data_IF_995443186844
#
_entry.id   IF_995443186844
#
_cell.length_a   1.000
_cell.length_b   1.000
_cell.length_c   1.000
_cell.angle_alpha   90.00
_cell.angle_beta   90.00
_cell.angle_gamma   90.00
#
_symmetry.space_group_name_H-M   'P 1'
#
loop_
_entity.id
_entity.type
_entity.pdbx_description
1 polymer ?
#
# COMPACT_ATOMS: atom_id res chain seq x y z
N UNK A 1 -5.67 11.37 -11.29
CA UNK A 1 -6.94 11.90 -12.04
C UNK A 1 -7.96 10.69 -12.60
N UNK A 2 -9.20 10.75 -12.46
CA UNK A 2 -9.58 9.88 -12.76
C UNK A 2 -10.36 10.49 -14.07
N UNK A 3 -10.60 9.50 -14.96
CA UNK A 3 -11.28 9.57 -16.47
C UNK A 3 -11.93 8.43 -16.42
N UNK A 4 -13.53 8.75 -16.65
CA UNK A 4 -14.93 7.80 -16.73
C UNK A 4 -15.91 8.75 -17.71
N UNK A 5 -16.01 8.85 -18.38
CA UNK A 5 -16.86 9.62 -19.25
C UNK A 5 -18.13 9.16 -18.90
N UNK A 6 -18.19 7.91 -19.24
CA UNK A 6 -19.62 7.14 -19.20
C UNK A 6 -20.39 6.75 -17.54
N UNK A 7 -19.34 7.08 -16.24
CA UNK A 7 -19.99 6.99 -15.50
C UNK A 7 -19.83 7.88 -14.12
N UNK A 8 -19.10 9.17 -14.41
CA UNK A 8 -18.79 10.17 -13.54
C UNK A 8 -19.68 11.34 -14.69
N UNK A 9 -20.42 12.28 -13.95
CA UNK A 9 -21.02 13.54 -14.33
C UNK A 9 -19.90 14.85 -14.30
N UNK A 10 -19.26 14.47 -12.95
CA UNK A 10 -18.59 15.80 -12.41
C UNK A 10 -17.22 16.27 -13.75
N UNK A 11 -17.37 16.98 -14.18
CA UNK A 11 -15.97 17.40 -14.86
C UNK A 11 -14.77 18.28 -14.50
N UNK A 12 -13.81 18.06 -14.70
CA UNK A 12 -12.66 18.87 -13.89
C UNK A 12 -12.39 19.00 -12.65
N UNK A 13 -13.67 18.52 -11.78
CA UNK A 13 -13.67 19.24 -10.34
C UNK A 13 -12.89 18.17 -9.47
N UNK A 14 -12.17 18.81 -8.58
CA UNK A 14 -11.66 18.36 -7.17
C UNK A 14 -12.10 17.91 -6.31
N UNK A 15 -11.72 16.60 -5.93
CA UNK A 15 -12.50 15.69 -4.60
C UNK A 15 -11.12 15.79 -3.36
N UNK A 16 -11.55 16.18 -2.20
CA UNK A 16 -10.93 16.37 -1.22
C UNK A 16 -10.89 15.08 -0.30
N UNK A 17 -11.99 14.12 -0.31
CA UNK A 17 -12.34 12.75 0.12
C UNK A 17 -10.11 12.29 0.21
N UNK A 18 -10.10 11.65 1.08
CA UNK A 18 -9.22 11.23 1.22
C UNK A 18 -9.23 9.58 0.33
N UNK A 19 -8.22 9.53 -0.55
CA UNK A 19 -8.07 8.02 -1.19
C UNK A 19 -7.30 7.44 -0.69
N UNK A 20 -6.54 5.86 -0.92
CA UNK A 20 -5.12 5.18 -0.91
C UNK A 20 -5.19 4.60 -2.46
N UNK A 21 -3.92 4.01 -2.42
CA UNK A 21 -3.40 2.80 -3.53
C UNK A 21 -4.51 1.78 -3.55
N UNK A 22 -4.57 1.09 -2.05
CA UNK A 22 -5.37 -0.04 -1.76
C UNK A 22 -6.95 0.27 -2.52
N UNK A 23 -7.32 1.34 -2.70
CA UNK A 23 -8.83 1.55 -2.88
C UNK A 23 -9.32 1.25 -4.17
N UNK A 24 -8.31 1.42 -5.50
CA UNK A 24 -8.09 1.32 -6.75
C UNK A 24 -8.69 -0.02 -7.15
N UNK A 25 -8.61 -1.22 -6.79
CA UNK A 25 -8.75 -2.43 -6.68
C UNK A 25 -10.44 -2.83 -6.28
N UNK A 26 -10.81 -2.40 -5.42
CA UNK A 26 -11.89 -2.18 -4.89
C UNK A 26 -12.87 -1.07 -5.30
N UNK A 27 -12.62 -0.13 -5.98
CA UNK A 27 -13.15 0.35 -7.07
C UNK A 27 -13.75 -0.10 -8.34
N UNK A 28 -12.48 -0.63 -8.99
CA UNK A 28 -12.17 -1.57 -10.28
C UNK A 28 -13.72 -2.72 -10.06
N UNK A 29 -13.40 -3.36 -8.52
CA UNK A 29 -14.32 -4.46 -8.62
C UNK A 29 -15.42 -4.25 -8.09
N UNK A 30 -16.20 -2.77 -7.72
CA UNK A 30 -17.51 -2.58 -7.56
C UNK A 30 -17.91 -1.83 -8.98
N UNK A 31 -17.17 -1.15 -9.71
CA UNK A 31 -17.40 -0.76 -11.09
C UNK A 31 -18.06 -1.92 -11.82
N UNK A 32 -17.01 -3.26 -11.75
CA UNK A 32 -17.17 -4.03 -13.13
C UNK A 32 -18.56 -5.05 -12.49
N UNK A 33 -19.29 -5.02 -11.45
CA UNK A 33 -20.07 -5.40 -10.50
C UNK A 33 -19.45 -6.68 -10.12
N UNK A 34 -18.33 -7.04 -10.65
CA UNK A 34 -17.46 -8.66 -9.93
C UNK A 34 -17.46 -8.93 -8.08
N UNK A 35 -17.81 -10.27 -8.04
CA UNK A 35 -17.22 -10.56 -6.64
C UNK A 35 -15.84 -10.90 -6.57
N UNK A 36 -15.28 -9.75 -5.38
CA UNK A 36 -13.52 -10.39 -5.16
C UNK A 36 -13.85 -11.87 -4.24
N UNK A 37 -13.17 -13.03 -5.10
CA UNK A 37 -13.16 -13.92 -4.47
C UNK A 37 -12.56 -14.25 -3.09
N UNK A 38 -12.84 -15.05 -2.03
CA UNK A 38 -11.83 -15.19 -1.29
C UNK A 38 -11.11 -16.19 -1.15
N UNK A 39 -10.69 -17.12 -1.92
CA UNK A 39 -10.03 -18.61 -2.22
C UNK A 39 -9.48 -18.40 -4.16
N UNK A 40 -8.17 -18.43 -4.13
CA UNK A 40 -8.01 -19.38 -5.43
C UNK A 40 -7.15 -20.48 -5.56
N UNK A 41 -7.69 -20.95 -6.24
CA UNK A 41 -6.41 -22.46 -6.47
C UNK A 41 -6.07 -23.38 -5.14
N UNK A 42 -7.82 -23.50 -4.18
CA UNK A 42 -7.78 -24.11 -2.43
C UNK A 42 -6.94 -23.28 -1.85
N UNK A 43 -6.31 -22.14 -2.11
CA UNK A 43 -5.93 -21.22 -1.02
C UNK A 43 -6.40 -19.93 -0.84
N UNK A 44 -7.43 -19.78 0.48
CA UNK A 44 -7.01 -18.58 1.12
C UNK A 44 -7.12 -17.41 0.89
N UNK A 45 -7.70 -16.32 0.11
CA UNK A 45 -6.69 -14.56 -0.41
C UNK A 45 -7.31 -13.92 0.81
N UNK A 46 -6.03 -12.76 0.80
CA UNK A 46 -6.30 -11.72 1.57
C UNK A 46 -7.61 -10.90 1.28
N UNK A 47 -8.56 -10.93 2.46
CA UNK A 47 -9.61 -9.83 1.59
C UNK A 47 -9.38 -8.45 1.49
N UNK A 48 -10.15 -7.50 0.60
CA UNK A 48 -9.68 -6.34 -0.16
C UNK A 48 -10.04 -5.21 1.47
N UNK A 49 -8.78 -4.37 1.60
CA UNK A 49 -8.20 -3.42 2.61
C UNK A 49 -8.95 -2.19 1.90
N UNK A 50 -9.14 -1.69 0.81
CA UNK A 50 -9.43 -0.80 0.28
C UNK A 50 -11.09 -0.55 0.26
N UNK A 51 -11.81 0.69 0.15
CA UNK A 51 -12.88 0.72 -0.08
C UNK A 51 -13.41 1.48 -1.84
N UNK A 52 -14.49 0.92 -2.70
CA UNK A 52 -14.69 2.03 -3.54
C UNK A 52 -14.60 3.37 -3.58
N UNK A 53 -14.01 3.71 -4.67
CA UNK A 53 -14.54 5.50 -4.55
C UNK A 53 -15.27 5.44 -5.29
N UNK A 54 -15.88 5.28 -5.82
CA UNK A 54 -17.61 5.34 -6.43
C UNK A 54 -18.44 6.64 -5.75
N UNK A 55 -18.52 6.47 -4.01
CA UNK A 55 -19.12 7.26 -3.17
C UNK A 55 -18.43 9.11 -3.49
N UNK A 56 -17.07 9.11 -3.53
CA UNK A 56 -16.43 10.20 -3.79
C UNK A 56 -16.47 10.83 -5.04
N UNK A 57 -16.36 9.92 -5.94
CA UNK A 57 -16.64 10.68 -7.60
C UNK A 57 -17.74 11.10 -7.72
N UNK A 58 -19.11 10.95 -6.55
CA UNK A 58 -20.42 11.44 -6.31
C UNK A 58 -20.50 12.35 -5.79
N UNK A 59 -19.61 12.89 -5.11
CA UNK A 59 -19.55 14.14 -4.47
C UNK A 59 -19.87 13.69 -2.85
N UNK A 60 -19.89 12.24 -2.69
CA UNK A 60 -20.34 11.45 -0.97
C UNK A 60 -18.81 11.28 -0.55
N UNK A 61 -19.14 11.84 0.73
CA UNK A 61 -17.81 11.33 1.93
C UNK A 61 -17.77 9.65 1.31
N UNK A 62 -16.19 9.20 1.82
CA UNK A 62 -16.40 7.76 1.90
C UNK A 62 -16.51 7.40 3.68
N UNK A 63 -16.60 7.99 4.21
CA UNK A 63 -16.75 7.86 5.98
C UNK A 63 -15.86 7.34 6.41
N UNK A 64 -15.35 7.94 7.93
CA UNK A 64 -14.12 7.92 8.58
C UNK A 64 -13.46 6.34 8.56
N UNK A 65 -11.86 6.24 8.25
CA UNK A 65 -11.39 5.24 8.20
C UNK A 65 -10.04 5.45 8.36
N UNK A 66 -8.84 4.54 8.99
CA UNK A 66 -8.01 4.57 8.99
C UNK A 66 -7.45 3.89 7.49
N UNK A 67 -6.06 4.81 7.39
CA UNK A 67 -5.11 4.09 6.26
C UNK A 67 -3.57 4.13 6.96
N UNK A 68 -2.62 3.36 5.87
CA UNK A 68 -1.94 2.59 6.32
C UNK A 68 -0.59 2.99 5.37
N UNK A 69 0.75 3.14 5.62
CA UNK A 69 1.68 3.27 4.66
C UNK A 69 2.89 2.28 5.36
N UNK A 70 3.63 1.73 4.61
CA UNK A 70 5.39 1.57 4.77
C UNK A 70 5.93 1.37 3.97
N UNK A 71 6.98 2.24 3.99
CA UNK A 71 8.32 1.93 2.78
C UNK A 71 9.34 2.62 3.14
N UNK A 72 10.14 1.28 3.20
CA UNK A 72 11.56 1.35 3.75
C UNK A 72 11.68 1.45 5.18
N UNK A 73 10.72 0.87 6.14
CA UNK A 73 10.59 1.54 7.06
C UNK A 73 10.51 2.69 7.65
N UNK A 74 9.76 3.57 7.15
CA UNK A 74 8.91 4.60 7.28
C UNK A 74 7.68 3.96 7.60
N UNK A 75 6.95 4.61 8.18
CA UNK A 75 5.60 3.94 8.69
C UNK A 75 4.68 5.64 9.02
N UNK A 76 3.27 5.21 8.60
CA UNK A 76 2.11 5.79 9.29
C UNK A 76 1.08 5.35 9.19
N UNK A 77 0.20 5.84 9.99
CA UNK A 77 -1.53 6.25 9.38
C UNK A 77 -2.22 7.21 10.01
N UNK A 78 -2.97 7.35 9.21
CA UNK A 78 -3.95 8.46 9.27
C UNK A 78 -5.36 7.88 9.08
N UNK A 79 -5.99 8.58 10.38
CA UNK A 79 -7.45 8.67 10.53
C UNK A 79 -8.47 9.88 11.12
N UNK A 80 -9.08 10.27 9.97
CA UNK A 80 -9.43 11.41 9.82
C UNK A 80 -8.43 12.50 9.42
N UNK A 81 -8.30 13.79 10.44
CA UNK A 81 -7.26 15.04 10.66
C UNK A 81 -6.51 14.23 11.35
N UNK A 82 -6.12 13.29 11.63
CA UNK A 82 -4.93 13.31 12.25
C UNK A 82 -3.90 12.54 11.94
N UNK A 83 -2.31 12.03 11.47
CA UNK A 83 -1.41 11.56 10.98
C UNK A 83 -0.35 11.28 12.17
N UNK A 84 -0.07 10.09 12.50
CA UNK A 84 0.65 9.50 12.94
C UNK A 84 2.17 9.17 12.08
N UNK A 85 3.24 9.45 12.01
CA UNK A 85 4.57 9.28 11.52
C UNK A 85 5.49 8.78 12.06
N UNK A 86 6.26 7.93 11.11
CA UNK A 86 7.46 7.68 12.26
C UNK A 86 8.68 7.15 10.90
N UNK A 87 10.24 8.18 10.71
CA UNK A 87 10.93 8.03 9.58
C UNK A 87 12.02 7.03 10.45
N UNK A 88 11.93 5.72 9.59
CA UNK A 88 13.10 4.58 9.77
C UNK A 88 12.75 3.90 10.54
N UNK A 89 13.63 2.78 10.87
CA UNK A 89 13.60 1.95 12.06
C UNK A 89 13.98 2.14 13.71
N UNK A 90 12.90 1.90 14.10
CA UNK A 90 13.03 2.22 15.73
C UNK A 90 12.96 4.26 16.06
N UNK A 91 12.89 4.76 14.77
CA UNK A 91 12.34 6.37 15.42
C UNK A 91 11.25 6.10 15.91
N UNK A 92 11.26 7.56 17.08
CA UNK A 92 10.15 7.81 17.66
C UNK A 92 8.60 8.27 16.53
N UNK A 93 7.59 8.14 17.73
CA UNK A 93 6.34 8.56 16.49
C UNK A 93 6.05 9.88 16.80
N UNK A 94 5.65 10.44 15.20
CA UNK A 94 5.34 12.53 15.43
C UNK A 94 3.75 12.06 15.30
N UNK A 95 3.16 12.96 15.62
CA UNK A 95 1.80 13.39 15.57
C UNK A 95 1.52 14.36 14.63
N UNK A 96 0.53 14.67 14.02
CA UNK A 96 0.21 15.92 12.95
C UNK A 96 -1.37 16.07 13.09
N UNK A 97 -1.98 17.74 12.86
CA UNK A 97 -3.56 17.31 12.93
C UNK A 97 -3.32 17.75 11.20
N UNK A 98 -3.75 16.86 10.19
CA UNK A 98 -3.33 17.16 8.74
C UNK A 98 -4.64 18.17 8.35
N UNK A 99 -5.97 18.93 9.08
CA UNK A 99 -6.43 19.98 8.98
C UNK A 99 -5.89 21.06 8.85
N UNK A 100 -4.95 21.34 9.80
CA UNK A 100 -4.72 22.32 10.45
C UNK A 100 -2.84 22.78 9.74
N UNK A 101 -2.52 21.28 9.73
CA UNK A 101 -0.73 21.60 9.57
C UNK A 101 -0.47 20.51 8.68
N UNK A 102 -0.85 20.82 7.28
CA UNK A 102 -0.82 20.02 5.88
C UNK A 102 0.72 19.66 5.64
N UNK A 103 1.68 20.67 6.05
CA UNK A 103 3.33 20.63 6.08
C UNK A 103 3.91 19.65 7.19
N UNK A 104 2.89 19.20 8.42
CA UNK A 104 3.90 18.30 8.80
C UNK A 104 4.84 19.37 10.13
N UNK A 105 4.96 20.45 10.24
CA UNK A 105 5.56 21.14 11.10
C UNK A 105 5.38 21.00 12.55
N UNK A 106 4.43 20.93 13.06
CA UNK A 106 4.31 20.87 14.57
C UNK A 106 3.63 19.56 15.22
N UNK A 107 4.51 19.30 15.74
CA UNK A 107 4.61 17.47 16.01
C UNK A 107 3.79 17.86 17.49
N UNK A 108 2.49 16.74 17.75
CA UNK A 108 2.11 17.12 18.78
C UNK A 108 2.15 15.68 19.35
N UNK A 109 2.70 15.11 19.41
CA UNK A 109 2.71 13.72 19.96
C UNK A 109 3.23 13.55 21.66
N UNK A 110 4.16 15.09 21.86
CA UNK A 110 4.17 15.05 23.16
C UNK A 110 2.96 15.80 24.31
N UNK A 111 1.81 16.55 23.37
CA UNK A 111 0.40 17.01 23.87
C UNK A 111 -0.26 16.47 24.13
N UNK A 112 -0.63 15.46 22.86
CA UNK A 112 -1.59 14.18 22.66
C UNK A 112 -1.03 12.64 22.50
N UNK A 113 -0.49 12.63 23.87
CA UNK A 113 0.34 10.99 24.18
C UNK A 113 -0.14 9.85 23.72
N UNK A 114 -1.83 9.98 24.16
CA UNK A 114 -2.71 8.91 24.07
C UNK A 114 -3.43 8.90 22.78
N UNK A 115 -3.54 9.81 21.98
CA UNK A 115 -4.12 9.94 21.10
C UNK A 115 -2.84 9.02 19.76
N UNK A 116 -1.44 9.23 20.13
CA UNK A 116 -0.49 9.28 19.32
C UNK A 116 -0.02 7.75 19.70
N UNK A 117 -0.61 7.19 21.01
CA UNK A 117 -0.02 5.52 21.35
C UNK A 117 -1.64 4.62 20.94
N UNK A 118 -2.56 5.41 20.67
CA UNK A 118 -3.57 5.32 20.38
C UNK A 118 -3.63 4.68 18.40
N UNK A 119 -3.24 5.73 17.90
CA UNK A 119 -2.97 5.37 16.18
C UNK A 119 -1.42 4.78 16.11
N UNK A 120 -0.37 4.26 16.84
CA UNK A 120 0.61 3.75 17.09
C UNK A 120 0.23 2.41 17.06
N UNK A 121 -1.14 1.80 17.94
CA UNK A 121 -1.52 0.58 18.35
C UNK A 121 -2.41 -0.03 16.92
N UNK A 122 -3.31 0.79 16.43
CA UNK A 122 -3.99 0.88 14.73
C UNK A 122 -2.59 0.37 13.64
N UNK A 123 -1.67 1.14 13.98
CA UNK A 123 -0.52 0.87 13.00
C UNK A 123 -0.43 -0.23 13.04
N UNK A 124 0.52 -0.97 14.37
CA UNK A 124 0.83 -2.12 14.67
C UNK A 124 -0.03 -3.34 14.52
N UNK A 125 -1.39 -3.24 14.28
CA UNK A 125 -2.78 -4.16 14.17
C UNK A 125 -3.02 -4.46 12.83
N UNK A 126 -2.77 -3.19 11.71
CA UNK A 126 -2.40 -3.56 10.63
C UNK A 126 -1.58 -4.23 9.86
N UNK A 127 0.32 -3.46 10.60
CA UNK A 127 1.13 -4.44 10.15
C UNK A 127 1.22 -5.83 10.48
N UNK A 128 0.33 -5.99 11.54
CA UNK A 128 0.73 -7.97 11.86
C UNK A 128 -0.39 -8.59 10.77
N UNK A 129 -1.92 -7.94 10.70
CA UNK A 129 -2.72 -8.78 9.60
C UNK A 129 -2.11 -8.86 8.34
N UNK A 130 -1.73 -8.00 7.84
CA UNK A 130 -1.31 -7.41 6.12
C UNK A 130 0.07 -8.15 6.06
N UNK A 131 0.85 -8.45 6.66
CA UNK A 131 2.01 -9.66 7.19
C UNK A 131 3.38 -8.01 6.05
N UNK A 132 3.08 -6.73 7.02
CA UNK A 132 4.26 -5.96 6.51
C UNK A 132 5.18 -5.87 7.44
N UNK A 133 5.41 -6.48 8.32
CA UNK A 133 6.40 -6.98 9.53
C UNK A 133 7.22 -8.08 9.26
N UNK A 134 8.57 -8.40 9.48
CA UNK A 134 9.48 -7.30 9.82
C UNK A 134 9.32 -6.53 8.77
N UNK A 135 9.77 -4.95 9.29
CA UNK A 135 9.96 -3.87 8.11
C UNK A 135 11.80 -3.50 7.81
N UNK A 136 11.25 -3.45 6.63
CA UNK A 136 13.40 -3.46 6.69
C UNK A 136 13.49 -1.75 6.21
N UNK A 137 14.76 -1.36 6.17
CA UNK A 137 15.40 0.08 6.26
C UNK A 137 16.14 -0.30 5.01
N UNK A 138 15.62 1.17 3.66
CA UNK A 138 16.50 0.91 2.87
C UNK A 138 17.65 0.15 2.55
N UNK A 139 18.25 -0.52 1.82
CA UNK A 139 19.63 -1.40 1.34
C UNK A 139 19.61 -2.35 2.31
N UNK A 140 18.99 -2.94 3.86
CA UNK A 140 18.77 -3.29 4.68
C UNK A 140 17.90 -5.17 3.81
N UNK A 141 17.31 -5.06 2.83
CA UNK A 141 16.85 -5.70 2.62
C UNK A 141 17.36 -7.55 2.50
N UNK A 142 17.22 -8.50 2.44
CA UNK A 142 17.98 -9.72 2.25
C UNK A 142 18.58 -9.51 0.98
N UNK A 143 19.57 -9.47 0.32
CA UNK A 143 20.62 -9.03 -0.94
C UNK A 143 19.92 -10.50 -2.17
N UNK A 144 19.32 -9.61 -2.92
CA UNK A 144 18.63 -10.30 -3.78
C UNK A 144 19.52 -11.06 -4.07
N UNK A 145 20.52 -12.30 -3.80
CA UNK A 145 21.21 -13.43 -4.02
C UNK A 145 20.62 -13.91 -5.43
N UNK A 146 21.14 -13.56 -6.83
CA UNK A 146 20.57 -13.71 -8.33
C UNK A 146 21.49 -15.56 -8.38
N UNK A 147 21.07 -16.15 -9.07
CA UNK A 147 22.20 -16.96 -9.93
C UNK A 147 23.18 -16.55 -10.76
N UNK A 148 24.08 -17.49 -10.34
CA UNK A 148 25.10 -16.96 -11.37
C UNK A 148 25.74 -17.65 -12.56
N UNK A 149 24.32 -18.15 -12.79
CA UNK A 149 24.08 -19.02 -13.95
C UNK A 149 23.81 -18.05 -15.61
N UNK A 150 24.64 -18.25 -16.04
CA UNK A 150 24.17 -17.38 -17.43
C UNK A 150 23.31 -18.09 -18.62
N UNK A 151 23.11 -19.30 -18.30
CA UNK A 151 21.96 -19.73 -18.90
C UNK A 151 21.11 -20.51 -18.57
N UNK A 152 19.48 -20.68 -18.55
CA UNK A 152 18.51 -21.05 -18.08
C UNK A 152 17.98 -22.11 -18.55
N UNK A 153 17.18 -22.96 -18.73
CA UNK A 153 16.42 -24.01 -19.34
C UNK A 153 15.22 -23.85 -18.62
N UNK A 154 14.14 -23.88 -19.25
CA UNK A 154 12.87 -23.56 -18.32
C UNK A 154 12.18 -24.27 -19.56
N UNK A 155 11.08 -25.02 -18.27
CA UNK A 155 10.16 -25.39 -19.40
C UNK A 155 8.59 -24.65 -18.99
N UNK A 156 7.57 -24.89 -19.40
CA UNK A 156 6.79 -24.26 -18.89
C UNK A 156 6.15 -23.74 -18.52
N UNK A 157 5.76 -23.10 -17.40
CA UNK A 157 5.09 -22.73 -16.28
C UNK A 157 5.84 -23.43 -15.18
N UNK A 158 7.52 -22.93 -15.24
CA UNK A 158 8.45 -22.70 -14.46
C UNK A 158 8.23 -21.88 -13.71
N UNK A 159 8.83 -21.85 -12.68
CA UNK A 159 8.93 -20.69 -11.85
C UNK A 159 10.07 -20.51 -11.11
N UNK A 160 11.07 -19.41 -11.03
CA UNK A 160 12.55 -19.18 -10.47
C UNK A 160 12.58 -18.40 -9.12
N UNK A 161 12.89 -18.64 -8.06
CA UNK A 161 13.00 -17.80 -7.22
C UNK A 161 13.83 -17.84 -5.97
N UNK A 162 13.91 -16.48 -5.49
CA UNK A 162 15.64 -16.46 -4.82
C UNK A 162 16.35 -16.58 -5.76
N UNK A 163 17.71 -17.21 -4.97
CA UNK A 163 19.05 -17.41 -5.40
C UNK A 163 18.94 -18.24 -7.29
N UNK A 164 17.53 -19.18 -7.30
CA UNK A 164 17.04 -19.72 -8.83
C UNK A 164 17.75 -18.46 -9.47
N UNK A 165 16.79 -17.39 -9.41
CA UNK A 165 16.48 -16.69 -10.35
C UNK A 165 17.89 -15.83 -11.46
N UNK A 166 17.20 -15.58 -12.63
CA UNK A 166 18.47 -15.21 -13.04
C UNK A 166 18.55 -13.64 -12.72
N UNK A 167 20.06 -13.02 -13.19
CA UNK A 167 20.00 -11.54 -12.86
C UNK A 167 20.05 -10.93 -14.46
N UNK A 168 18.65 -10.60 -14.66
CA UNK A 168 18.20 -9.72 -15.87
C UNK A 168 18.61 -7.83 -15.34
N UNK A 169 18.90 -7.40 -14.44
CA UNK A 169 18.90 -5.86 -13.56
C UNK A 169 20.29 -5.35 -14.86
N UNK A 170 19.82 -4.88 -16.03
CA UNK A 170 20.78 -4.29 -16.80
C UNK A 170 21.87 -4.88 -17.22
N UNK A 171 21.32 -6.11 -18.38
CA UNK A 171 22.30 -6.96 -18.89
C UNK A 171 20.86 -7.49 -19.97
N UNK A 172 21.95 -7.32 -21.32
CA UNK A 172 21.28 -8.35 -22.60
C UNK A 172 20.98 -9.42 -21.94
N UNK A 173 19.34 -10.11 -22.31
CA UNK A 173 18.77 -11.16 -22.61
C UNK A 173 18.62 -11.61 -23.58
N UNK A 174 19.00 -12.75 -24.18
CA UNK A 174 18.59 -13.65 -25.16
C UNK A 174 17.51 -14.55 -24.57
N UNK A 175 16.65 -14.86 -25.76
CA UNK A 175 15.27 -16.16 -25.16
C UNK A 175 14.69 -16.87 -26.19
N UNK A 176 15.54 -17.68 -26.21
CA UNK A 176 15.42 -18.85 -27.45
C UNK A 176 14.05 -19.79 -26.72
N UNK A 177 13.28 -19.55 -27.75
CA UNK A 177 11.85 -20.62 -27.46
C UNK A 177 12.21 -21.68 -28.80
N UNK A 178 12.12 -22.82 -28.37
CA UNK A 178 11.98 -24.26 -28.66
C UNK A 178 10.82 -24.64 -29.11
#
# INVERSE_FOLDING_TARGET
VVHWPAGMKARGELRSEPGHLIDIMATCVAVSGAKYPVAHEGRQIKPLEGVSLLPAFAGRPLGSRAVFWEHEANRAVREGDWKLVSKGRGSPWELYNIAEDRTELSNLSARKPELAARLGKLWQAYAERANVLPVYPRGTGKPKSYSRKQVFELKDGAALEGQASPNVKGKRLQINAS
#
